data_IF_298333217574
#
_entry.id   IF_298333217574
#
_cell.length_a   1.000
_cell.length_b   1.000
_cell.length_c   1.000
_cell.angle_alpha   90.00
_cell.angle_beta   90.00
_cell.angle_gamma   90.00
#
_symmetry.space_group_name_H-M   'P 1'
#
loop_
_entity.id
_entity.type
_entity.pdbx_description
1 polymer ?
#
# COMPACT_ATOMS: atom_id res chain seq x y z
N UNK A 1 3.96 12.29 13.70
CA UNK A 1 2.38 12.34 13.17
C UNK A 1 1.90 11.22 12.55
N UNK A 2 0.92 10.69 13.03
CA UNK A 2 0.12 9.97 12.20
C UNK A 2 0.44 10.41 10.59
N UNK A 3 0.84 9.36 9.55
CA UNK A 3 0.45 10.04 8.08
C UNK A 3 -0.75 9.55 7.45
N UNK A 4 -1.99 8.68 7.92
CA UNK A 4 -2.84 8.41 7.83
C UNK A 4 -4.06 8.63 8.87
N UNK A 5 -5.29 8.44 8.27
CA UNK A 5 -6.39 9.22 9.19
C UNK A 5 -6.71 8.32 10.28
N UNK A 6 -6.14 8.11 11.36
CA UNK A 6 -6.57 6.74 12.50
C UNK A 6 -8.21 6.68 12.25
N UNK A 7 -8.96 7.23 12.31
CA UNK A 7 -9.97 6.80 12.46
C UNK A 7 -10.91 6.14 11.32
N UNK A 8 -10.31 6.40 10.00
CA UNK A 8 -10.34 6.00 8.67
C UNK A 8 -9.92 4.51 8.65
N UNK A 9 -8.75 4.05 9.37
CA UNK A 9 -8.36 2.90 8.86
C UNK A 9 -8.88 2.22 10.40
N UNK A 10 -9.88 2.54 11.58
CA UNK A 10 -10.35 2.28 12.39
C UNK A 10 -11.57 1.53 11.40
N UNK A 11 -12.25 2.46 10.89
CA UNK A 11 -13.32 2.38 10.25
C UNK A 11 -13.48 1.08 9.36
N UNK A 12 -12.43 1.07 8.62
CA UNK A 12 -12.11 0.06 7.09
C UNK A 12 -12.09 -1.10 7.92
N UNK A 13 -11.04 -1.09 9.26
CA UNK A 13 -11.22 -2.94 9.73
C UNK A 13 -12.07 -3.38 10.23
N UNK A 14 -13.28 -2.11 10.87
CA UNK A 14 -15.02 -2.75 11.02
C UNK A 14 -15.44 -3.05 10.12
N UNK A 15 -15.62 -2.54 8.90
CA UNK A 15 -15.93 -3.17 8.11
C UNK A 15 -15.90 -4.39 7.64
N UNK A 16 -15.05 -4.51 7.74
CA UNK A 16 -14.02 -6.17 7.40
C UNK A 16 -14.33 -6.83 8.72
N UNK A 17 -15.17 -6.22 9.51
CA UNK A 17 -15.78 -7.87 10.56
C UNK A 17 -14.92 -7.66 12.07
N UNK A 18 -13.74 -6.64 11.75
CA UNK A 18 -13.27 -6.44 13.47
C UNK A 18 -14.04 -5.57 14.49
N UNK A 19 -14.61 -6.26 15.40
CA UNK A 19 -15.40 -6.24 16.24
C UNK A 19 -14.58 -4.34 17.55
N UNK A 20 -13.65 -4.96 17.87
CA UNK A 20 -13.00 -3.98 18.41
C UNK A 20 -11.56 -4.19 17.67
N UNK A 21 -10.49 -2.80 18.22
CA UNK A 21 -9.41 -2.39 17.81
C UNK A 21 -8.49 -1.49 18.79
N UNK A 22 -7.34 -1.81 18.51
CA UNK A 22 -6.50 -0.86 19.85
C UNK A 22 -5.86 -0.06 19.06
N UNK A 23 -5.38 1.49 19.85
CA UNK A 23 -4.35 2.05 19.00
C UNK A 23 -3.53 1.63 18.17
N UNK A 24 -2.72 0.67 18.60
CA UNK A 24 -1.42 -0.19 18.44
C UNK A 24 -1.78 -0.61 17.36
N UNK A 25 -2.40 -1.28 17.07
CA UNK A 25 -3.31 -2.05 15.85
C UNK A 25 -3.56 -1.33 15.06
N UNK A 26 -3.45 -0.30 15.11
CA UNK A 26 -4.00 0.69 13.79
C UNK A 26 -2.84 1.48 13.43
N UNK A 27 -2.03 1.72 14.37
CA UNK A 27 -0.92 2.42 14.41
C UNK A 27 0.10 1.12 13.62
N UNK A 28 0.35 -0.09 13.49
CA UNK A 28 0.73 -1.05 13.15
C UNK A 28 0.52 -1.38 11.50
N UNK A 29 -0.70 -1.18 11.45
CA UNK A 29 -1.34 -1.31 10.15
C UNK A 29 -0.98 0.18 9.37
N UNK A 30 -1.06 1.08 9.97
CA UNK A 30 -0.45 2.19 9.35
C UNK A 30 0.70 2.27 8.55
N UNK A 31 2.02 2.11 9.39
CA UNK A 31 3.13 1.42 8.66
C UNK A 31 2.94 0.80 7.80
N UNK A 32 2.54 -0.63 8.15
CA UNK A 32 2.15 -1.61 6.92
C UNK A 32 1.63 -1.40 5.59
N UNK A 33 0.70 -0.45 5.81
CA UNK A 33 0.38 0.23 4.47
C UNK A 33 1.19 1.43 3.74
N UNK A 34 1.92 1.84 4.28
CA UNK A 34 2.67 3.01 4.09
C UNK A 34 4.02 2.18 3.28
N UNK A 35 4.48 0.93 3.92
CA UNK A 35 5.88 0.32 3.28
C UNK A 35 5.29 -0.44 2.35
N UNK A 36 4.18 -0.96 2.04
CA UNK A 36 3.62 -1.56 0.92
C UNK A 36 3.71 -0.67 -0.45
N UNK A 37 2.92 0.40 -0.21
CA UNK A 37 2.81 1.28 -0.56
C UNK A 37 4.03 2.05 -1.27
N UNK A 38 5.06 2.37 -0.50
CA UNK A 38 6.59 3.21 -1.05
C UNK A 38 6.92 1.56 -2.08
N UNK A 39 7.08 0.62 -1.67
CA UNK A 39 7.33 -0.17 -2.76
C UNK A 39 6.84 -0.75 -3.81
N UNK A 40 4.97 -0.60 -4.09
CA UNK A 40 4.40 -0.02 -5.18
C UNK A 40 5.07 0.85 -5.88
N UNK A 41 4.67 2.30 -5.27
CA UNK A 41 5.45 3.91 -6.05
C UNK A 41 6.61 3.33 -6.58
N UNK A 42 7.75 3.04 -5.98
CA UNK A 42 9.41 2.95 -6.48
C UNK A 42 9.53 2.01 -7.72
N UNK A 43 8.64 0.86 -7.47
CA UNK A 43 8.60 -0.24 -8.91
C UNK A 43 7.99 0.36 -9.72
N UNK A 44 6.80 1.25 -9.79
CA UNK A 44 5.06 1.57 -10.36
C UNK A 44 6.10 2.87 -11.46
N UNK A 45 7.00 3.79 -10.59
CA UNK A 45 7.53 4.67 -11.55
C UNK A 45 8.73 3.92 -12.08
N UNK A 46 10.18 2.79 -11.84
CA UNK A 46 10.56 2.39 -12.65
C UNK A 46 9.64 2.31 -13.92
N UNK A 47 8.74 1.06 -13.81
CA UNK A 47 7.85 0.62 -15.35
C UNK A 47 7.42 2.10 -15.87
N UNK A 48 7.05 3.13 -15.65
CA UNK A 48 7.01 4.67 -16.09
C UNK A 48 7.97 4.86 -16.79
N UNK A 49 9.36 5.14 -16.22
CA UNK A 49 10.65 5.55 -16.45
C UNK A 49 11.12 4.76 -17.70
N UNK A 50 10.90 3.29 -17.48
CA UNK A 50 11.55 2.30 -18.70
C UNK A 50 10.49 3.20 -20.05
N UNK A 51 9.39 3.02 -19.86
CA UNK A 51 8.75 3.33 -21.25
C UNK A 51 8.34 5.65 -21.53
N UNK A 52 9.61 6.48 -21.04
CA UNK A 52 9.92 7.27 -21.08
C UNK A 52 8.43 7.93 -20.60
N UNK A 53 7.99 7.81 -19.70
CA UNK A 53 6.65 8.78 -19.19
C UNK A 53 7.52 9.03 -17.52
N UNK A 54 6.54 10.25 -17.48
CA UNK A 54 6.65 11.07 -16.05
C UNK A 54 5.48 10.77 -15.11
N UNK A 55 4.28 10.00 -15.95
CA UNK A 55 3.30 10.03 -15.38
C UNK A 55 3.28 8.14 -15.30
N UNK A 56 3.02 7.61 -13.58
CA UNK A 56 2.72 7.05 -13.04
C UNK A 56 0.99 6.42 -13.75
N UNK A 57 0.95 5.11 -14.45
CA UNK A 57 -0.47 4.89 -14.72
C UNK A 57 -1.20 3.90 -14.39
N UNK A 58 -2.29 3.20 -14.14
CA UNK A 58 -2.37 2.35 -13.50
C UNK A 58 -1.86 0.95 -14.16
N UNK A 59 -1.96 0.45 -15.23
CA UNK A 59 -0.84 -0.52 -16.04
C UNK A 59 0.39 -0.90 -14.95
N UNK A 60 1.15 0.59 -14.46
CA UNK A 60 2.18 0.49 -14.15
C UNK A 60 2.53 -0.24 -12.62
N UNK A 61 0.99 0.20 -11.47
CA UNK A 61 0.96 0.00 -10.58
C UNK A 61 0.37 -1.62 -10.49
N UNK A 62 -0.36 -1.65 -11.84
CA UNK A 62 -0.83 -3.56 -11.45
C UNK A 62 0.69 -4.56 -12.08
N UNK A 63 1.62 -3.81 -12.85
CA UNK A 63 2.95 -4.44 -13.43
C UNK A 63 3.48 -4.82 -11.47
N UNK A 64 3.71 -3.30 -10.67
CA UNK A 64 4.36 -3.59 -9.67
C UNK A 64 3.63 -4.54 -8.72
N UNK A 65 2.40 -4.34 -8.61
CA UNK A 65 1.33 -5.21 -7.71
C UNK A 65 2.11 -6.86 -8.13
N UNK A 66 1.63 -6.87 -9.35
CA UNK A 66 1.97 -8.46 -9.92
C UNK A 66 3.59 -8.79 -9.37
N UNK A 67 4.68 -8.08 -9.62
CA UNK A 67 6.04 -8.25 -8.85
C UNK A 67 6.04 -8.76 -7.75
N UNK A 68 5.92 -7.61 -7.11
CA UNK A 68 5.88 -8.05 -5.67
C UNK A 68 5.18 -9.53 -4.86
N UNK A 69 4.35 -9.66 -5.38
CA UNK A 69 3.45 -10.95 -5.16
C UNK A 69 4.17 -11.76 -5.86
N UNK A 70 4.42 -12.21 -6.62
CA UNK A 70 5.59 -13.21 -7.25
C UNK A 70 6.46 -13.64 -6.28
N UNK A 71 7.48 -12.53 -5.67
CA UNK A 71 8.45 -12.67 -5.10
C UNK A 71 8.43 -13.01 -3.85
N UNK A 72 7.12 -12.88 -2.88
CA UNK A 72 6.01 -13.17 -1.91
C UNK A 72 5.94 -14.96 -1.71
N UNK A 73 5.93 -15.39 -3.23
CA UNK A 73 5.80 -16.47 -3.48
C UNK A 73 6.54 -17.81 -4.28
N UNK A 74 8.04 -17.17 -3.72
CA UNK A 74 9.19 -17.72 -3.85
C UNK A 74 10.13 -17.97 -2.18
#
# INVERSE_FOLDING_TARGET
MSELPFQTLKNFCKSLGAKRVSKEFIEEIEKILIEELDKIIILAQEFAKHDNRNTILEKDVEIAIKEITKEKSL
#
